data_IF_189253390110
#
_entry.id   IF_189253390110
#
_cell.length_a   1.000
_cell.length_b   1.000
_cell.length_c   1.000
_cell.angle_alpha   90.00
_cell.angle_beta   90.00
_cell.angle_gamma   90.00
#
_symmetry.space_group_name_H-M   'P 1'
#
loop_
_entity.id
_entity.type
_entity.pdbx_description
1 polymer ?
#
# COMPACT_ATOMS: atom_id res chain seq x y z
N UNK A 1 -10.93 12.74 10.46
CA UNK A 1 -10.29 13.14 9.09
C UNK A 1 -9.11 12.27 8.65
N UNK A 2 -9.25 12.16 7.26
CA UNK A 2 -9.12 10.90 6.82
C UNK A 2 -7.15 11.26 6.61
N UNK A 3 -6.80 10.09 6.61
CA UNK A 3 -5.53 9.85 6.75
C UNK A 3 -4.72 9.81 5.11
N UNK A 4 -3.87 10.79 4.57
CA UNK A 4 -3.41 10.60 3.17
C UNK A 4 -1.98 9.28 3.62
N UNK A 5 -1.57 8.87 2.88
CA UNK A 5 -0.37 7.96 2.45
C UNK A 5 -0.06 7.98 1.29
N UNK A 6 1.45 8.19 0.70
CA UNK A 6 1.82 8.25 -0.28
C UNK A 6 2.64 6.58 -0.10
N UNK A 7 2.72 5.94 -1.15
CA UNK A 7 2.82 4.61 -1.55
C UNK A 7 3.65 4.44 -2.67
N UNK A 8 5.13 3.12 -1.77
CA UNK A 8 6.45 3.26 -3.07
C UNK A 8 5.86 1.59 -3.24
N UNK A 9 5.08 1.41 -4.70
CA UNK A 9 5.32 -0.36 -4.56
C UNK A 9 6.57 -0.98 -5.47
N UNK A 10 6.74 -2.05 -5.57
CA UNK A 10 7.79 -3.17 -6.07
C UNK A 10 6.68 -4.38 -6.17
N UNK A 11 7.29 -4.91 -7.29
CA UNK A 11 6.45 -6.28 -7.68
C UNK A 11 4.56 -6.20 -7.34
N UNK A 12 3.73 -5.61 -7.73
CA UNK A 12 2.28 -5.56 -7.62
C UNK A 12 1.75 -7.08 -8.14
N UNK A 13 0.84 -7.86 -8.41
CA UNK A 13 0.05 -8.52 -8.60
C UNK A 13 0.13 -8.35 -9.68
N UNK A 14 0.10 -9.17 -10.43
CA UNK A 14 0.12 -8.92 -12.26
C UNK A 14 1.17 -7.75 -12.73
N UNK A 15 2.52 -7.06 -11.96
CA UNK A 15 3.38 -6.21 -12.67
C UNK A 15 2.28 -4.96 -13.08
N UNK A 16 1.15 -4.79 -12.35
CA UNK A 16 0.68 -3.21 -12.74
C UNK A 16 -0.65 -2.71 -11.65
N UNK A 17 0.57 -1.34 -11.19
CA UNK A 17 0.34 -0.30 -10.30
C UNK A 17 -1.10 0.40 -10.59
N UNK A 18 -1.80 0.21 -11.99
CA UNK A 18 -3.27 0.51 -11.90
C UNK A 18 -4.42 0.00 -11.70
N UNK A 19 -3.70 -1.82 -12.12
CA UNK A 19 -4.59 -2.76 -11.48
C UNK A 19 -4.46 -2.49 -10.05
N UNK A 20 -3.86 -2.42 -9.23
CA UNK A 20 -3.64 -2.55 -7.56
C UNK A 20 -4.45 -1.35 -7.54
N UNK A 21 -4.57 0.16 -8.00
CA UNK A 21 -4.74 1.01 -7.57
C UNK A 21 -6.79 0.53 -7.78
N UNK A 22 -7.06 0.01 -8.61
CA UNK A 22 -7.97 -0.21 -9.28
C UNK A 22 -8.86 -1.27 -8.04
N UNK A 23 -7.80 -1.91 -7.67
CA UNK A 23 -8.20 -2.95 -6.24
C UNK A 23 -8.81 -2.48 -5.24
N UNK A 24 -7.78 -1.49 -5.02
CA UNK A 24 -8.00 -0.93 -3.57
C UNK A 24 -9.27 0.27 -3.63
N UNK A 25 -9.32 0.74 -4.79
CA UNK A 25 -10.37 1.37 -5.27
C UNK A 25 -11.86 0.23 -4.64
N UNK A 26 -12.07 -0.85 -5.09
CA UNK A 26 -12.91 -1.94 -4.89
C UNK A 26 -12.91 -1.93 -3.57
N UNK A 27 -12.13 -1.60 -2.52
CA UNK A 27 -12.00 -2.08 -0.97
C UNK A 27 -12.65 -0.72 -0.34
N UNK A 28 -12.99 0.21 -1.08
CA UNK A 28 -13.03 1.47 -0.31
C UNK A 28 -11.91 2.23 -0.19
N UNK A 29 -10.71 2.34 -0.25
CA UNK A 29 -9.65 3.07 -0.40
C UNK A 29 -9.17 3.78 -1.64
N UNK A 30 -9.51 5.18 -2.07
CA UNK A 30 -9.65 6.00 -2.63
C UNK A 30 -7.56 6.24 -2.94
N UNK A 31 -7.38 5.86 -4.10
CA UNK A 31 -6.13 5.23 -4.65
C UNK A 31 -5.73 5.87 -6.07
N UNK A 32 -4.57 6.35 -5.97
CA UNK A 32 -4.32 7.73 -7.60
C UNK A 32 -3.16 7.55 -7.89
N UNK A 33 -3.21 6.92 -8.98
CA UNK A 33 -1.61 6.47 -9.67
C UNK A 33 -0.87 7.62 -9.65
N UNK A 34 0.31 8.36 -8.87
CA UNK A 34 1.23 9.25 -9.36
C UNK A 34 2.11 9.27 -10.86
N UNK A 35 2.85 10.44 -11.18
CA UNK A 35 3.41 10.30 -12.52
C UNK A 35 4.70 8.79 -12.29
N UNK A 36 5.31 8.70 -11.15
CA UNK A 36 5.86 7.38 -10.91
C UNK A 36 4.62 6.27 -11.40
N UNK A 37 5.43 4.73 -12.10
CA UNK A 37 4.54 3.76 -12.58
C UNK A 37 4.44 3.05 -11.50
N UNK A 38 4.82 3.24 -9.73
CA UNK A 38 4.82 2.31 -9.04
C UNK A 38 4.62 3.06 -7.64
N UNK A 39 3.75 4.01 -8.02
CA UNK A 39 3.49 4.96 -7.07
C UNK A 39 1.94 5.54 -6.54
N UNK A 40 1.39 5.03 -5.69
CA UNK A 40 0.13 5.47 -5.18
C UNK A 40 0.05 6.56 -3.92
N UNK A 41 -0.56 7.37 -4.45
CA UNK A 41 -1.64 8.22 -3.45
C UNK A 41 -2.70 7.26 -2.89
N UNK A 42 -3.17 7.29 -1.25
CA UNK A 42 -4.05 6.55 -0.81
C UNK A 42 -4.33 7.36 0.04
N UNK A 43 -5.48 7.49 0.75
CA UNK A 43 -6.65 8.13 1.32
C UNK A 43 -7.62 6.87 1.88
N UNK A 44 -7.04 6.52 2.89
CA UNK A 44 -7.57 5.69 4.30
C UNK A 44 -8.88 6.32 4.99
N UNK A 45 -9.80 5.59 4.85
CA UNK A 45 -11.25 6.25 5.54
C UNK A 45 -10.83 5.60 7.08
N UNK A 46 -11.57 6.89 7.69
CA UNK A 46 -11.98 7.08 9.41
C UNK A 46 -12.35 5.79 9.90
N UNK A 47 -13.35 5.40 9.20
CA UNK A 47 -13.83 4.01 10.02
C UNK A 47 -12.76 2.60 9.46
N UNK A 48 -11.92 2.75 8.15
CA UNK A 48 -11.55 1.51 8.37
C UNK A 48 -9.87 1.47 9.77
N UNK A 49 -9.99 0.82 10.00
CA UNK A 49 -8.94 0.28 10.96
C UNK A 49 -8.07 -0.17 10.11
N UNK A 50 -6.82 0.65 10.76
CA UNK A 50 -5.38 0.08 10.05
C UNK A 50 -5.09 -0.94 9.63
N UNK A 51 -5.40 -1.75 10.22
CA UNK A 51 -5.00 -3.75 10.04
C UNK A 51 -5.30 -3.78 8.76
N UNK A 52 -6.66 -3.56 8.31
CA UNK A 52 -7.78 -3.38 7.02
C UNK A 52 -6.90 -2.79 5.96
N UNK A 53 -6.74 -1.39 5.84
CA UNK A 53 -5.95 -0.94 4.67
C UNK A 53 -4.56 -1.73 5.30
N UNK A 54 -3.76 -2.16 5.61
CA UNK A 54 -2.38 -2.53 5.52
C UNK A 54 -2.68 -4.01 4.83
N UNK A 55 -3.92 -4.75 5.35
CA UNK A 55 -3.53 -5.96 4.97
C UNK A 55 -4.60 -6.20 3.34
N UNK A 56 -5.11 -4.52 2.80
CA UNK A 56 -5.83 -4.48 1.45
C UNK A 56 -4.16 -4.04 0.59
N UNK A 57 -3.79 -2.98 1.06
CA UNK A 57 -2.33 -2.76 0.32
C UNK A 57 -1.46 -4.11 0.32
N UNK A 58 -0.85 -4.50 1.40
CA UNK A 58 -0.33 -6.15 1.05
C UNK A 58 -0.67 -7.31 0.43
N UNK A 59 -2.03 -7.37 0.22
CA UNK A 59 -2.54 -8.13 -0.94
C UNK A 59 -2.42 -8.20 -2.45
N UNK A 60 -2.15 -6.89 -2.21
CA UNK A 60 -2.08 -5.93 -3.99
C UNK A 60 -0.17 -6.57 -3.91
N UNK A 61 0.45 -6.92 -3.23
CA UNK A 61 1.77 -7.36 -3.66
C UNK A 61 1.89 -8.69 -3.94
N UNK A 62 2.95 -9.13 -4.86
CA UNK A 62 3.39 -11.03 -5.53
C UNK A 62 3.78 -11.27 -4.19
N UNK A 63 3.33 -12.49 -3.69
CA UNK A 63 3.83 -13.42 -2.99
C UNK A 63 5.27 -13.65 -3.14
N UNK A 64 6.29 -13.73 -2.46
CA UNK A 64 7.86 -14.05 -1.48
C UNK A 64 8.50 -12.64 -2.62
N UNK A 65 8.23 -12.20 -3.51
CA UNK A 65 9.12 -11.04 -3.52
C UNK A 65 8.19 -9.21 -3.68
N UNK A 66 6.83 -9.35 -3.42
CA UNK A 66 6.41 -8.02 -3.31
C UNK A 66 7.04 -7.32 -2.13
N UNK A 67 6.94 -5.62 -2.69
CA UNK A 67 7.18 -4.94 -1.39
C UNK A 67 6.58 -3.62 -1.36
N UNK A 68 6.24 -3.13 -0.56
CA UNK A 68 5.96 -1.75 -0.36
C UNK A 68 6.39 -0.88 0.73
N UNK A 69 6.35 0.52 0.78
CA UNK A 69 7.14 1.38 1.70
C UNK A 69 5.36 2.65 1.83
N UNK A 70 4.88 2.84 2.57
CA UNK A 70 3.90 3.59 2.35
C UNK A 70 4.43 4.66 3.58
N UNK A 71 3.74 6.11 3.38
CA UNK A 71 4.32 6.94 4.56
C UNK A 71 3.19 8.32 4.35
N UNK A 72 2.77 8.27 6.18
CA UNK A 72 1.55 9.08 6.49
C UNK A 72 2.13 10.53 6.00
N UNK A 73 0.99 11.24 5.62
CA UNK A 73 1.15 12.81 5.26
C UNK A 73 1.35 13.32 6.77
N UNK A 74 0.19 12.71 7.74
CA UNK A 74 -0.50 13.33 8.74
C UNK A 74 0.41 13.14 9.81
N UNK A 75 1.47 11.89 10.17
CA UNK A 75 2.18 11.39 11.26
C UNK A 75 3.82 11.59 10.97
N UNK A 76 4.31 11.70 9.54
CA UNK A 76 5.41 11.43 9.05
C UNK A 76 5.96 9.59 9.22
N UNK A 77 5.40 9.04 9.66
CA UNK A 77 5.51 7.55 9.86
C UNK A 77 5.94 6.63 8.89
N UNK A 78 6.75 6.27 8.46
CA UNK A 78 6.96 5.41 6.94
C UNK A 78 6.66 3.28 7.38
N UNK A 79 5.68 2.61 7.29
CA UNK A 79 5.74 1.59 7.05
C UNK A 79 6.36 0.97 5.83
N UNK A 80 7.13 -0.24 6.17
CA UNK A 80 7.19 -1.19 5.19
C UNK A 80 6.89 -2.40 5.47
N UNK A 81 6.37 -3.18 4.27
CA UNK A 81 6.27 -4.25 4.12
C UNK A 81 6.66 -5.04 3.11
N UNK A 82 7.41 -6.15 3.37
CA UNK A 82 7.96 -7.27 2.25
C UNK A 82 7.78 -8.74 2.13
N UNK A 83 8.03 -8.81 0.89
CA UNK A 83 7.58 -10.41 0.85
C UNK A 83 9.18 -11.28 0.38
N UNK A 84 10.16 -10.27 0.26
CA UNK A 84 11.61 -10.62 -0.33
C UNK A 84 12.18 -11.46 0.66
N UNK A 85 13.19 -12.19 0.72
CA UNK A 85 14.09 -12.95 1.60
C UNK A 85 13.35 -13.63 2.77
N UNK A 86 12.10 -14.52 2.01
CA UNK A 86 11.26 -15.14 3.29
C UNK A 86 10.41 -14.13 4.25
N UNK A 87 10.61 -12.89 4.11
CA UNK A 87 9.94 -11.63 5.10
C UNK A 87 8.66 -12.43 4.95
N UNK A 88 7.49 -12.01 6.34
CA UNK A 88 6.52 -12.30 6.42
C UNK A 88 5.19 -11.40 5.98
N UNK A 89 5.75 -10.51 5.07
CA UNK A 89 4.60 -9.26 4.39
C UNK A 89 3.72 -8.53 5.47
N UNK A 90 4.49 -8.51 6.99
CA UNK A 90 3.96 -7.38 7.68
C UNK A 90 4.24 -6.19 7.13
N UNK A 91 3.64 -4.94 7.65
CA UNK A 91 3.55 -3.77 7.61
C UNK A 91 4.60 -3.35 9.24
N UNK A 92 5.85 -2.81 9.09
CA UNK A 92 6.73 -2.54 10.39
C UNK A 92 7.13 -1.14 9.98
N UNK A 93 6.69 0.05 11.33
CA UNK A 93 7.68 1.23 11.71
C UNK A 93 8.98 1.14 11.15
N UNK A 94 9.38 1.82 10.10
CA UNK A 94 10.95 2.57 10.19
C UNK A 94 11.38 4.00 11.26
#
# INVERSE_FOLDING_TARGET
MMSRYFGEFNRVKGDNIRNAARRLRRRGIDATVLAHRTTLEMIRPDRMPWADFANAIRSQLQPRRGSAMISSERTGNTFICSFAGNQTGRFRLQ
#
